data_IF_460464681538
#
_entry.id   IF_460464681538
#
_cell.length_a   1.000
_cell.length_b   1.000
_cell.length_c   1.000
_cell.angle_alpha   90.00
_cell.angle_beta   90.00
_cell.angle_gamma   90.00
#
_symmetry.space_group_name_H-M   'P 1'
#
loop_
_entity.id
_entity.type
_entity.pdbx_description
1 polymer ?
#
# COMPACT_ATOMS: atom_id res chain seq x y z
N UNK A 1 -2.50 0.01 14.71
CA UNK A 1 -1.74 0.51 15.33
C UNK A 1 -0.24 -0.27 14.43
N UNK A 2 0.70 0.00 13.63
CA UNK A 2 1.88 -0.02 12.97
C UNK A 2 3.04 -1.38 13.80
N UNK A 3 2.81 -2.50 13.75
CA UNK A 3 3.44 -3.44 14.25
C UNK A 3 5.10 -3.78 13.08
N UNK A 4 5.60 -2.62 13.18
CA UNK A 4 6.57 -2.35 12.82
C UNK A 4 8.04 -1.98 13.96
N UNK A 5 7.67 -1.67 15.12
CA UNK A 5 8.26 -1.58 16.22
C UNK A 5 8.97 -2.41 16.90
N UNK A 6 9.12 -4.04 16.81
CA UNK A 6 9.53 -4.91 16.79
C UNK A 6 10.65 -4.97 15.96
N UNK A 7 10.83 -4.72 14.98
CA UNK A 7 12.16 -4.86 13.68
C UNK A 7 12.90 -3.83 13.75
N UNK A 8 12.54 -2.44 14.23
CA UNK A 8 13.00 -1.91 14.88
C UNK A 8 14.42 -1.60 16.04
N UNK A 9 13.96 -2.71 17.03
CA UNK A 9 14.57 -3.04 18.23
C UNK A 9 15.30 -4.53 17.98
N UNK A 10 16.01 -4.50 16.56
CA UNK A 10 16.87 -6.17 16.26
C UNK A 10 18.13 -5.15 15.47
N UNK A 11 18.99 -5.50 16.28
CA UNK A 11 20.68 -5.68 15.98
C UNK A 11 20.88 -5.27 14.35
N UNK A 12 21.41 -4.24 14.54
CA UNK A 12 22.11 -3.84 12.96
C UNK A 12 22.29 -5.39 12.16
N UNK A 13 23.14 -5.92 12.60
CA UNK A 13 23.95 -7.54 12.21
C UNK A 13 22.08 -8.33 11.73
N UNK A 14 21.73 -8.59 12.48
CA UNK A 14 20.35 -9.71 11.67
C UNK A 14 19.57 -8.69 11.23
N UNK A 15 19.19 -7.63 11.35
CA UNK A 15 18.69 -6.29 10.36
C UNK A 15 18.99 -6.59 8.96
N UNK A 16 20.42 -6.46 9.22
CA UNK A 16 21.21 -7.24 7.67
C UNK A 16 21.10 -7.85 6.94
N UNK A 17 21.16 -8.80 7.86
CA UNK A 17 21.09 -10.96 7.58
C UNK A 17 19.44 -10.77 7.09
N UNK A 18 18.41 -10.03 7.83
CA UNK A 18 17.25 -9.90 7.02
C UNK A 18 16.59 -9.52 5.98
N UNK A 19 17.76 -8.61 5.32
CA UNK A 19 17.73 -7.88 4.37
C UNK A 19 18.19 -8.43 3.44
N UNK A 20 19.17 -9.06 3.72
CA UNK A 20 19.88 -10.05 2.69
C UNK A 20 18.90 -11.23 2.40
N UNK A 21 18.33 -11.45 3.36
CA UNK A 21 17.40 -12.95 3.11
C UNK A 21 15.99 -12.58 2.07
N UNK A 22 15.43 -11.03 2.50
CA UNK A 22 14.48 -11.01 1.78
C UNK A 22 14.85 -10.68 0.61
N UNK A 23 15.79 -10.64 -0.15
CA UNK A 23 16.43 -9.49 -1.50
C UNK A 23 16.51 -11.27 -2.32
N UNK A 24 17.14 -12.24 -1.71
CA UNK A 24 17.52 -13.47 -1.70
C UNK A 24 16.45 -14.33 -1.96
N UNK A 25 15.09 -14.13 -1.10
CA UNK A 25 13.65 -14.83 -1.58
C UNK A 25 12.92 -13.71 -2.89
N UNK A 26 13.52 -12.80 -3.44
CA UNK A 26 12.76 -11.94 -4.51
C UNK A 26 11.53 -11.26 -3.26
N UNK A 27 11.73 -10.73 -2.60
CA UNK A 27 10.90 -10.08 -1.77
C UNK A 27 9.93 -11.13 -1.24
N UNK A 28 10.00 -12.90 -1.16
CA UNK A 28 8.83 -13.60 -0.95
C UNK A 28 9.13 -14.32 0.08
N UNK A 29 8.12 -15.27 0.31
CA UNK A 29 8.44 -16.23 1.61
C UNK A 29 8.75 -15.36 3.28
N UNK A 30 7.57 -14.77 3.35
CA UNK A 30 7.59 -14.14 5.04
C UNK A 30 7.10 -15.01 6.11
N UNK A 31 6.40 -16.00 5.83
CA UNK A 31 6.32 -16.77 6.82
C UNK A 31 7.71 -17.72 7.58
N UNK A 32 8.52 -17.91 6.54
CA UNK A 32 10.09 -18.34 6.66
C UNK A 32 10.58 -17.30 7.17
N UNK A 33 11.00 -15.77 6.60
CA UNK A 33 12.04 -15.46 7.53
C UNK A 33 11.23 -15.42 8.55
N UNK A 34 9.94 -15.32 9.38
CA UNK A 34 8.94 -15.11 10.33
C UNK A 34 9.66 -15.88 11.30
N UNK A 35 9.40 -17.31 10.61
CA UNK A 35 10.30 -18.58 11.62
C UNK A 35 11.52 -18.24 12.28
N UNK A 36 12.26 -18.04 11.38
CA UNK A 36 14.39 -18.09 11.47
C UNK A 36 14.27 -16.75 12.52
N UNK A 37 13.45 -15.48 12.51
CA UNK A 37 13.34 -14.89 13.15
C UNK A 37 13.08 -15.27 14.71
N UNK A 38 12.27 -15.72 14.72
CA UNK A 38 11.54 -16.83 16.05
C UNK A 38 12.88 -17.59 16.46
N UNK A 39 13.55 -18.80 15.75
CA UNK A 39 14.64 -18.96 16.05
C UNK A 39 15.71 -18.30 16.87
N UNK A 40 16.04 -17.15 16.14
CA UNK A 40 17.26 -16.17 16.62
C UNK A 40 16.46 -15.66 18.17
N UNK A 41 15.54 -16.08 18.28
CA UNK A 41 14.98 -15.34 20.18
C UNK A 41 13.76 -14.17 19.40
N UNK A 42 13.70 -13.76 18.24
CA UNK A 42 12.81 -12.46 17.90
C UNK A 42 11.58 -13.19 17.49
N UNK A 43 10.18 -12.39 18.44
CA UNK A 43 9.09 -12.69 18.10
C UNK A 43 8.71 -11.81 17.25
N UNK A 44 9.09 -11.78 16.06
CA UNK A 44 8.15 -10.87 14.58
C UNK A 44 7.00 -11.84 14.31
N UNK A 45 5.92 -11.50 13.89
CA UNK A 45 4.85 -11.59 13.01
C UNK A 45 5.69 -11.82 11.82
N UNK A 46 4.95 -12.23 10.46
CA UNK A 46 4.21 -12.50 9.56
C UNK A 46 4.44 -11.46 8.92
N UNK A 47 3.42 -10.40 9.42
CA UNK A 47 2.79 -9.05 8.82
C UNK A 47 3.82 -8.02 9.05
N UNK A 48 4.41 -7.51 10.02
CA UNK A 48 5.66 -6.92 10.31
C UNK A 48 6.95 -7.48 9.41
N UNK A 49 7.56 -8.41 9.15
CA UNK A 49 8.18 -9.12 7.94
C UNK A 49 7.74 -8.67 6.61
N UNK A 50 6.45 -8.28 6.69
CA UNK A 50 5.97 -8.14 5.17
C UNK A 50 5.83 -6.66 4.79
N UNK A 51 5.45 -6.12 6.17
CA UNK A 51 5.22 -4.28 6.11
C UNK A 51 6.33 -4.03 5.86
N UNK A 52 7.97 -4.67 6.15
CA UNK A 52 9.01 -4.32 6.03
C UNK A 52 9.97 -4.17 5.10
N UNK A 53 9.49 -5.71 4.62
CA UNK A 53 10.20 -5.99 3.20
C UNK A 53 9.39 -4.97 1.72
N UNK A 54 8.11 -4.69 2.28
CA UNK A 54 7.54 -3.42 1.45
C UNK A 54 8.70 -2.56 1.42
N UNK A 55 8.55 -1.94 2.64
CA UNK A 55 9.24 -0.51 2.36
C UNK A 55 10.95 -0.73 1.96
N UNK A 56 11.66 -1.85 2.25
CA UNK A 56 12.78 -2.27 1.82
C UNK A 56 13.03 -2.63 0.15
N UNK A 57 11.47 -2.83 -0.25
CA UNK A 57 11.26 -2.91 -2.19
C UNK A 57 12.03 -1.60 -2.57
N UNK A 58 10.60 -0.83 -1.99
CA UNK A 58 10.77 0.39 -2.42
C UNK A 58 11.71 1.46 -2.03
N UNK A 59 12.26 1.03 -1.00
CA UNK A 59 14.14 1.33 -1.11
C UNK A 59 14.99 1.25 -2.29
N UNK A 60 15.24 -0.22 -2.40
CA UNK A 60 16.04 -0.83 -3.37
C UNK A 60 15.45 -0.60 -5.12
N UNK A 61 14.43 -0.15 -4.92
CA UNK A 61 13.45 -0.19 -6.42
C UNK A 61 13.90 1.47 -6.77
N UNK A 62 13.75 1.94 -5.75
CA UNK A 62 14.60 3.36 -5.85
C UNK A 62 16.02 3.36 -6.30
N UNK A 63 16.68 2.21 -5.88
CA UNK A 63 18.31 2.21 -6.26
C UNK A 63 18.80 1.70 -7.15
N UNK A 64 17.34 1.12 -8.13
CA UNK A 64 17.14 0.69 -9.42
C UNK A 64 17.58 -1.01 -9.60
N UNK A 65 17.76 -1.82 -8.15
CA UNK A 65 17.56 -2.97 -8.18
C UNK A 65 16.16 -3.56 -9.07
N UNK A 66 17.13 -4.21 -9.43
CA UNK A 66 16.01 -5.20 -11.09
C UNK A 66 15.27 -6.07 -9.98
N UNK A 67 15.38 -7.21 -9.28
CA UNK A 67 14.74 -7.76 -8.40
C UNK A 67 13.49 -6.86 -7.96
N UNK A 68 13.89 -6.16 -7.20
CA UNK A 68 12.85 -5.09 -6.60
C UNK A 68 11.69 -4.48 -7.55
N UNK A 69 12.55 -4.10 -8.70
CA UNK A 69 11.25 -3.35 -10.03
C UNK A 69 10.11 -4.72 -10.46
N UNK A 70 11.41 -5.76 -10.48
CA UNK A 70 10.25 -7.02 -11.27
C UNK A 70 9.32 -7.65 -10.24
N UNK A 71 9.62 -7.79 -8.66
CA UNK A 71 8.83 -8.31 -7.80
C UNK A 71 7.68 -7.29 -7.22
N UNK A 72 7.59 -5.93 -7.93
CA UNK A 72 6.92 -5.05 -7.91
C UNK A 72 5.74 -5.39 -8.84
N UNK A 73 6.47 -5.52 -10.46
CA UNK A 73 5.41 -5.80 -11.64
C UNK A 73 4.44 -7.24 -11.42
N UNK A 74 4.87 -8.16 -11.05
CA UNK A 74 4.53 -9.53 -10.55
C UNK A 74 3.39 -9.38 -9.66
N UNK A 75 3.19 -8.85 -8.10
CA UNK A 75 2.30 -8.82 -7.36
C UNK A 75 1.30 -7.72 -7.59
N UNK A 76 0.31 -7.76 -7.80
CA UNK A 76 -0.54 -6.94 -8.02
C UNK A 76 -0.82 -6.67 -5.75
N UNK A 77 -0.66 -5.36 -5.53
CA UNK A 77 -0.67 -5.33 -4.16
C UNK A 77 -1.22 -3.86 -4.27
N UNK A 78 -2.42 -3.71 -3.70
CA UNK A 78 -2.92 -2.57 -2.88
C UNK A 78 -2.59 -2.82 -1.66
N UNK A 79 -1.50 -2.56 -1.42
CA UNK A 79 -1.30 -1.74 0.15
C UNK A 79 -1.11 -0.30 -0.22
N UNK A 80 -1.70 -0.05 -1.36
CA UNK A 80 -2.13 1.02 -1.61
C UNK A 80 -3.03 1.75 -0.07
N UNK A 81 -3.08 3.05 0.04
CA UNK A 81 -3.56 3.32 1.50
C UNK A 81 -5.56 3.29 1.08
N UNK A 82 -5.65 2.03 1.54
CA UNK A 82 -7.11 1.76 1.17
C UNK A 82 -7.85 3.12 1.33
N UNK A 83 -7.78 3.80 2.54
CA UNK A 83 -8.28 5.09 2.85
C UNK A 83 -7.83 6.00 1.94
N UNK A 84 -7.13 6.32 1.82
CA UNK A 84 -7.00 7.65 0.66
C UNK A 84 -8.01 6.69 -0.62
N UNK A 85 -7.98 5.75 -1.31
CA UNK A 85 -8.30 4.97 -2.39
C UNK A 85 -10.38 5.35 -2.21
N UNK A 86 -10.47 4.78 -0.80
CA UNK A 86 -11.65 5.25 -0.20
C UNK A 86 -12.65 6.63 -1.05
N UNK A 87 -11.48 7.38 -0.41
CA UNK A 87 -11.49 8.94 -0.38
C UNK A 87 -11.46 9.68 -1.69
N UNK A 88 -10.36 8.95 -2.60
CA UNK A 88 -10.49 9.33 -4.30
C UNK A 88 -11.88 8.96 -4.85
N UNK A 89 -12.08 7.30 -4.30
CA UNK A 89 -13.42 6.99 -5.50
C UNK A 89 -15.25 7.91 -4.96
N UNK A 90 -14.66 8.34 -3.89
CA UNK A 90 -15.79 9.31 -2.95
C UNK A 90 -15.74 10.54 -3.68
N UNK A 91 -15.00 11.09 -3.40
CA UNK A 91 -14.68 12.45 -4.44
C UNK A 91 -14.92 12.46 -5.71
N UNK A 92 -14.77 11.00 -6.42
CA UNK A 92 -14.96 10.90 -8.03
C UNK A 92 -16.92 11.04 -8.18
N UNK A 93 -17.74 10.53 -6.80
CA UNK A 93 -18.93 10.20 -6.62
C UNK A 93 -19.25 11.19 -6.45
N UNK A 94 -19.03 12.44 -5.75
CA UNK A 94 -19.21 13.87 -5.29
C UNK A 94 -19.47 14.30 -6.61
N UNK A 95 -17.93 14.65 -7.66
CA UNK A 95 -18.09 15.44 -8.76
C UNK A 95 -18.89 15.07 -9.78
N UNK A 96 -19.10 13.82 -10.26
CA UNK A 96 -20.75 13.47 -10.87
C UNK A 96 -21.77 14.15 -10.35
N UNK A 97 -21.98 13.71 -8.98
CA UNK A 97 -23.57 14.49 -8.23
C UNK A 97 -23.65 15.59 -8.42
N UNK A 98 -22.49 16.41 -7.93
CA UNK A 98 -22.25 18.01 -8.28
C UNK A 98 -22.75 18.57 -9.51
N UNK A 99 -22.56 17.72 -10.48
CA UNK A 99 -22.61 17.92 -12.29
C UNK A 99 -24.41 17.60 -12.34
N UNK A 100 -24.90 16.36 -11.96
CA UNK A 100 -26.07 16.00 -11.69
C UNK A 100 -27.16 17.19 -11.49
N UNK A 101 -26.94 17.33 -9.86
CA UNK A 101 -27.65 18.47 -9.11
C UNK A 101 -27.64 19.83 -10.19
N UNK A 102 -26.47 20.85 -10.62
CA UNK A 102 -26.25 21.56 -11.32
C UNK A 102 -27.32 21.89 -12.65
N UNK A 103 -27.24 20.02 -13.26
CA UNK A 103 -28.50 19.89 -14.80
C UNK A 103 -29.78 19.84 -13.83
N UNK A 104 -30.42 19.20 -12.92
CA UNK A 104 -31.62 19.32 -12.52
C UNK A 104 -32.05 20.70 -12.04
N UNK A 105 -30.70 21.17 -11.54
CA UNK A 105 -31.15 22.76 -11.27
C UNK A 105 -31.60 23.63 -12.36
N UNK A 106 -30.82 23.15 -13.46
CA UNK A 106 -30.97 24.10 -14.99
C UNK A 106 -32.25 23.79 -15.26
N UNK A 107 -32.65 22.42 -15.38
CA UNK A 107 -34.06 21.98 -15.61
C UNK A 107 -35.38 22.33 -14.87
N UNK A 108 -34.73 23.18 -13.49
CA UNK A 108 -35.97 23.49 -13.00
C UNK A 108 -35.55 25.03 -13.08
N UNK A 109 -34.94 25.65 -13.38
CA UNK A 109 -34.52 26.69 -13.81
C UNK A 109 -35.33 27.20 -15.20
N UNK A 110 -35.53 25.90 -15.93
CA UNK A 110 -35.86 26.07 -17.25
C UNK A 110 -37.71 27.17 -17.20
N UNK A 111 -37.70 28.46 -17.94
CA UNK A 111 -38.87 29.19 -17.14
C UNK A 111 -40.21 28.30 -17.48
N UNK A 112 -41.25 28.33 -16.56
CA UNK A 112 -42.43 28.62 -16.67
C UNK A 112 -43.02 29.04 -18.22
N UNK A 113 -42.53 28.77 -19.38
CA UNK A 113 -42.57 28.93 -20.80
C UNK A 113 -43.96 29.50 -20.98
N UNK A 114 -44.78 30.79 -20.32
CA UNK A 114 -46.05 30.78 -20.86
C UNK A 114 -46.36 30.74 -21.89
N UNK A 115 -47.84 29.85 -22.27
CA UNK A 115 -48.01 29.92 -24.14
C UNK A 115 -48.59 31.20 -24.31
N UNK A 116 -48.33 31.53 -25.21
CA UNK A 116 -49.25 32.90 -25.87
C UNK A 116 -50.31 32.31 -26.80
#
# INVERSE_FOLDING_TARGET
MPRSSKLLKLPQDLLTELNDRIRANGYSGYADLSAWLRGKGHVVGRSAVHAYGQSLREVDAGAGDVAAIVSRAGVGQPCRNQRAEAIVAELGRLRVREHQLLQELAELEQPLREPQ
#
